data_IF_898316182575
#
_entry.id   IF_898316182575
#
_cell.length_a   1.000
_cell.length_b   1.000
_cell.length_c   1.000
_cell.angle_alpha   90.00
_cell.angle_beta   90.00
_cell.angle_gamma   90.00
#
_symmetry.space_group_name_H-M   'P 1'
#
loop_
_entity.id
_entity.type
_entity.pdbx_description
1 polymer ?
#
# COMPACT_ATOMS: atom_id res chain seq x y z
N UNK A 1 17.28 2.24 -18.01
CA UNK A 1 17.46 1.67 -17.41
C UNK A 1 17.93 1.69 -15.90
N UNK A 2 18.07 2.99 -15.45
CA UNK A 2 18.02 3.24 -13.63
C UNK A 2 16.27 3.03 -12.77
N UNK A 3 15.22 3.43 -13.93
CA UNK A 3 13.98 3.73 -13.04
C UNK A 3 13.38 3.19 -13.30
N UNK A 4 13.42 1.43 -14.29
CA UNK A 4 12.93 0.32 -13.87
C UNK A 4 13.19 -0.51 -13.07
N UNK A 5 14.39 -0.35 -12.50
CA UNK A 5 15.10 -1.19 -11.16
C UNK A 5 15.05 -0.24 -10.20
N UNK A 6 15.02 0.80 -10.00
CA UNK A 6 14.22 1.49 -9.08
C UNK A 6 12.72 1.07 -8.68
N UNK A 7 12.05 1.35 -9.17
CA UNK A 7 10.58 0.60 -8.94
C UNK A 7 10.13 -0.39 -9.10
N UNK A 8 11.24 -1.39 -9.29
CA UNK A 8 11.13 -2.96 -8.82
C UNK A 8 11.39 -3.26 -7.47
N UNK A 9 12.62 -2.39 -6.75
CA UNK A 9 13.30 -1.82 -5.91
C UNK A 9 11.95 -1.39 -4.40
N UNK A 10 11.60 -0.43 -5.35
CA UNK A 10 10.39 0.26 -4.37
C UNK A 10 9.46 -0.50 -4.32
N UNK A 11 8.73 -1.29 -4.96
CA UNK A 11 7.83 -2.19 -4.78
C UNK A 11 8.24 -3.52 -3.31
N UNK A 12 9.11 -4.00 -4.14
CA UNK A 12 9.93 -4.93 -2.68
C UNK A 12 10.07 -4.50 -1.30
N UNK A 13 10.59 -3.10 -1.61
CA UNK A 13 10.08 -2.97 0.19
C UNK A 13 9.21 -2.32 0.16
N UNK A 14 8.12 -2.54 -0.39
CA UNK A 14 6.89 -2.06 0.46
C UNK A 14 6.81 -0.56 0.43
N UNK A 15 7.53 0.03 -0.35
CA UNK A 15 7.37 1.74 -0.04
C UNK A 15 6.19 2.37 -0.98
N UNK A 16 5.36 2.87 -0.35
CA UNK A 16 4.14 3.34 -1.54
C UNK A 16 4.72 4.22 -2.21
N UNK A 17 4.16 5.05 -3.32
CA UNK A 17 4.28 5.71 -4.80
C UNK A 17 3.11 6.80 -4.66
N UNK A 18 3.55 8.02 -4.81
CA UNK A 18 2.24 8.87 -5.24
C UNK A 18 1.83 8.31 -6.42
N UNK A 19 0.34 8.70 -6.29
CA UNK A 19 -1.10 8.39 -7.35
C UNK A 19 -0.61 6.95 -7.87
N UNK A 20 -0.05 6.06 -7.12
CA UNK A 20 -0.83 4.73 -7.12
C UNK A 20 -1.43 4.09 -5.65
N UNK A 21 -0.61 4.19 -4.58
CA UNK A 21 -0.57 4.05 -3.05
C UNK A 21 -1.28 4.98 -2.45
N UNK A 22 -0.35 6.67 -2.78
CA UNK A 22 -0.74 7.45 -2.32
C UNK A 22 -2.18 8.18 -2.88
N UNK A 23 -3.44 7.54 -3.26
CA UNK A 23 -4.16 8.04 -4.05
C UNK A 23 -4.82 8.78 -3.05
N UNK A 24 -6.01 10.10 -3.71
CA UNK A 24 -7.31 10.33 -2.61
C UNK A 24 -8.15 9.55 -1.91
N UNK A 25 -8.00 8.07 -2.47
CA UNK A 25 -8.92 7.22 -2.06
C UNK A 25 -7.83 6.24 -0.80
N UNK A 26 -6.76 6.90 -0.59
CA UNK A 26 -6.31 6.29 0.39
C UNK A 26 -5.72 7.30 1.83
N UNK A 27 -5.55 6.72 2.97
CA UNK A 27 -5.09 7.65 3.71
C UNK A 27 -3.72 7.03 4.01
N UNK A 28 -2.99 8.37 4.38
CA UNK A 28 -1.28 7.54 4.62
C UNK A 28 -1.14 6.82 6.07
N UNK A 29 -2.00 6.98 6.98
CA UNK A 29 -2.01 5.92 7.92
C UNK A 29 -2.31 4.00 7.26
N UNK A 30 -3.10 4.05 6.55
CA UNK A 30 -3.82 3.35 5.96
C UNK A 30 -2.15 2.54 4.63
N UNK A 31 -1.45 3.32 4.29
CA UNK A 31 -0.30 3.41 3.33
C UNK A 31 0.90 3.08 4.33
N UNK A 32 0.47 2.87 5.29
CA UNK A 32 1.67 2.29 6.66
C UNK A 32 2.71 3.61 6.82
N UNK A 33 2.55 4.33 6.37
CA UNK A 33 3.36 6.11 6.78
C UNK A 33 3.10 6.37 8.29
N UNK A 34 2.96 5.16 9.43
CA UNK A 34 2.92 6.02 10.40
C UNK A 34 4.07 6.32 11.00
N UNK A 35 5.16 6.05 10.97
CA UNK A 35 6.38 6.74 11.52
C UNK A 35 6.64 8.21 10.42
N UNK A 36 6.05 8.78 9.26
CA UNK A 36 5.83 9.75 9.00
C UNK A 36 5.02 10.59 10.04
N UNK A 37 3.63 10.40 10.45
CA UNK A 37 2.93 11.06 11.12
C UNK A 37 3.04 11.16 12.70
N UNK A 38 2.81 12.34 13.03
CA UNK A 38 3.24 12.32 14.57
C UNK A 38 2.30 13.14 15.03
N UNK A 39 1.36 12.34 16.13
CA UNK A 39 0.09 13.09 17.10
C UNK A 39 0.25 14.07 17.93
N UNK A 40 1.66 14.12 18.25
CA UNK A 40 1.89 14.97 18.87
C UNK A 40 3.04 16.21 18.67
N UNK A 41 2.99 16.47 17.35
CA UNK A 41 3.80 17.23 16.42
C UNK A 41 3.10 18.56 16.31
N UNK A 42 2.78 19.66 16.89
CA UNK A 42 2.68 20.77 16.34
C UNK A 42 1.04 20.54 15.95
N UNK A 43 0.32 21.66 15.20
CA UNK A 43 -0.52 21.68 14.60
C UNK A 43 -0.39 21.81 12.84
N UNK A 44 -0.57 20.47 12.23
CA UNK A 44 -0.24 20.08 10.61
C UNK A 44 -1.60 19.89 9.82
N UNK A 45 -1.68 20.00 8.37
CA UNK A 45 -2.56 20.14 7.83
C UNK A 45 -3.53 18.80 7.60
N UNK A 46 -4.47 18.54 7.92
CA UNK A 46 -5.18 16.82 8.53
C UNK A 46 -4.62 16.32 8.93
N UNK A 47 -4.24 16.62 10.40
CA UNK A 47 -4.09 16.06 11.99
C UNK A 47 -5.51 15.55 12.26
N UNK A 48 -6.62 16.93 12.21
CA UNK A 48 -8.17 16.58 12.78
C UNK A 48 -8.47 15.85 12.21
N UNK A 49 -8.51 15.38 11.18
CA UNK A 49 -8.89 14.16 10.33
C UNK A 49 -7.72 12.61 10.78
N UNK A 50 -6.98 12.57 10.69
CA UNK A 50 -6.31 11.92 11.00
C UNK A 50 -6.84 10.99 12.48
N UNK A 51 -6.70 12.35 13.59
CA UNK A 51 -7.45 11.98 14.89
C UNK A 51 -8.63 11.51 14.73
N UNK A 52 -9.22 11.90 14.16
CA UNK A 52 -10.70 11.30 14.08
C UNK A 52 -11.05 9.92 13.80
N UNK A 53 -10.26 9.83 12.39
CA UNK A 53 -9.71 8.99 12.15
C UNK A 53 -9.43 7.56 13.24
N UNK A 54 -8.47 7.56 13.55
CA UNK A 54 -8.33 6.91 14.56
C UNK A 54 -9.02 6.62 15.82
N UNK A 55 -9.54 8.05 16.24
CA UNK A 55 -10.64 7.49 17.34
C UNK A 55 -11.92 6.75 17.23
N UNK A 56 -12.31 7.35 16.35
CA UNK A 56 -13.94 6.54 15.83
C UNK A 56 -14.06 5.46 14.55
N UNK A 57 -13.21 5.40 13.85
CA UNK A 57 -13.60 4.62 12.85
C UNK A 57 -12.37 3.50 12.45
N UNK A 58 -11.20 3.79 13.19
CA UNK A 58 -10.28 2.70 13.12
C UNK A 58 -9.58 2.97 11.46
N UNK A 59 -8.54 1.82 11.63
CA UNK A 59 -7.73 1.69 10.29
C UNK A 59 -8.46 -0.23 9.57
N UNK A 60 -9.18 0.45 8.86
CA UNK A 60 -10.00 -0.83 8.20
C UNK A 60 -9.17 -1.65 6.75
N UNK A 61 -8.26 -0.52 6.46
CA UNK A 61 -7.29 -1.61 5.40
C UNK A 61 -5.91 -1.22 5.32
N UNK A 62 -4.92 -1.95 5.45
CA UNK A 62 -3.22 -2.02 5.21
C UNK A 62 -2.69 -2.12 3.92
N UNK A 63 -1.89 -1.18 3.46
CA UNK A 63 -1.08 -1.56 2.54
C UNK A 63 0.15 -2.46 2.67
N UNK A 64 0.03 -3.28 2.51
CA UNK A 64 0.82 -5.03 2.06
C UNK A 64 1.38 -4.94 1.18
N UNK A 65 2.59 -5.98 1.38
CA UNK A 65 3.27 -6.49 0.10
C UNK A 65 3.16 -7.62 -0.02
N UNK A 66 2.50 -8.00 -1.12
CA UNK A 66 2.30 -9.12 -1.35
C UNK A 66 3.12 -10.38 -1.99
N UNK A 67 3.32 -11.48 -2.19
CA UNK A 67 4.42 -12.27 -3.25
C UNK A 67 2.82 -13.80 -3.89
N UNK A 68 3.26 -13.46 -5.01
CA UNK A 68 2.10 -14.18 -6.25
C UNK A 68 2.95 -15.22 -6.84
N UNK A 69 2.76 -16.23 -7.21
CA UNK A 69 3.27 -17.60 -7.81
C UNK A 69 2.92 -17.23 -9.29
N UNK A 70 2.39 -15.98 -9.86
CA UNK A 70 2.28 -15.58 -11.45
C UNK A 70 1.91 -14.35 -11.54
N UNK A 71 2.14 -13.79 -12.79
CA UNK A 71 1.85 -12.20 -13.17
C UNK A 71 0.29 -11.89 -12.70
N UNK A 72 0.27 -10.94 -12.19
CA UNK A 72 -0.87 -9.96 -11.61
C UNK A 72 -0.93 -8.30 -12.21
N UNK A 73 -1.91 -8.35 -12.59
CA UNK A 73 -2.12 -6.90 -13.23
C UNK A 73 -2.37 -5.84 -11.92
N UNK A 74 -2.18 -4.50 -11.87
CA UNK A 74 -2.13 -3.55 -10.86
C UNK A 74 -3.48 -3.37 -11.07
N UNK A 75 -4.05 -3.30 -10.16
CA UNK A 75 -6.03 -2.97 -10.59
C UNK A 75 -6.73 -4.35 -9.67
N UNK A 76 -6.01 -5.24 -10.15
CA UNK A 76 -6.59 -6.42 -9.71
C UNK A 76 -7.45 -6.76 -8.30
N UNK A 77 -8.36 -7.18 -8.35
CA UNK A 77 -9.02 -7.60 -6.74
C UNK A 77 -8.07 -8.42 -6.12
N UNK A 78 -7.84 -8.68 -5.04
CA UNK A 78 -6.94 -9.87 -4.61
C UNK A 78 -8.06 -10.64 -3.66
N UNK A 79 -8.14 -11.99 -4.15
CA UNK A 79 -9.45 -12.66 -3.29
C UNK A 79 -8.41 -13.60 -2.33
N UNK A 80 -9.41 -14.02 -1.22
CA UNK A 80 -8.55 -15.11 -0.57
C UNK A 80 -9.67 -15.82 -0.16
N UNK A 81 -9.71 -17.07 0.09
CA UNK A 81 -10.79 -18.24 0.63
C UNK A 81 -12.05 -17.69 -0.49
N UNK A 82 -11.64 -17.58 -1.76
CA UNK A 82 -13.19 -17.19 -2.34
C UNK A 82 -14.11 -15.89 -1.63
N UNK A 83 -13.39 -14.87 -1.01
CA UNK A 83 -13.35 -13.79 -0.26
C UNK A 83 -12.76 -12.46 -0.86
N UNK A 84 -13.22 -11.45 -1.48
CA UNK A 84 -13.01 -10.13 -1.75
C UNK A 84 -12.19 -9.60 -0.70
N UNK A 85 -10.74 -9.59 -0.40
CA UNK A 85 -10.10 -8.97 0.70
C UNK A 85 -9.17 -7.80 0.35
N UNK A 86 -9.39 -7.42 -1.15
CA UNK A 86 -8.35 -6.55 -1.07
C UNK A 86 -8.15 -5.65 -2.74
N UNK A 87 -7.50 -4.71 -2.99
CA UNK A 87 -7.04 -4.38 -4.22
C UNK A 87 -5.75 -4.37 -4.69
N UNK A 88 -5.24 -4.64 -5.49
CA UNK A 88 -3.64 -4.44 -5.67
C UNK A 88 -3.71 -3.29 -6.60
N UNK A 89 -2.51 -2.85 -5.97
CA UNK A 89 -2.14 -1.12 -6.91
C UNK A 89 -0.77 -1.46 -7.89
N UNK A 90 0.22 -1.91 -6.96
CA UNK A 90 1.69 -2.32 -7.95
C UNK A 90 2.14 -3.39 -8.22
N UNK A 91 2.85 -3.58 -9.45
CA UNK A 91 3.05 -4.98 -9.31
C UNK A 91 4.39 -4.72 -9.62
N UNK A 92 5.21 -5.88 -9.64
CA UNK A 92 6.66 -6.45 -10.27
C UNK A 92 7.45 -7.60 -10.04
N UNK A 93 7.96 -7.87 -10.94
CA UNK A 93 8.76 -9.17 -10.91
C UNK A 93 9.90 -9.11 -10.23
N UNK A 94 10.61 -9.97 -9.42
CA UNK A 94 11.24 -10.19 -8.50
C UNK A 94 12.82 -10.43 -9.60
N UNK A 95 13.54 -10.27 -8.81
CA UNK A 95 15.03 -9.91 -9.55
C UNK A 95 15.73 -11.43 -10.23
N UNK A 96 15.22 -12.73 -9.86
CA UNK A 96 15.28 -14.12 -10.37
C UNK A 96 14.14 -14.25 -11.41
N UNK A 97 13.44 -13.84 -11.53
CA UNK A 97 12.19 -13.76 -12.63
C UNK A 97 10.85 -15.01 -12.27
N UNK A 98 11.14 -15.91 -11.33
CA UNK A 98 10.82 -16.71 -10.55
C UNK A 98 9.75 -16.46 -9.54
N UNK A 99 10.28 -15.20 -8.69
CA UNK A 99 9.07 -14.96 -7.78
C UNK A 99 8.37 -13.24 -8.30
N UNK A 100 6.82 -13.26 -7.97
CA UNK A 100 6.14 -12.35 -8.62
C UNK A 100 5.64 -11.10 -7.12
N UNK A 101 5.62 -10.00 -6.94
CA UNK A 101 5.95 -9.13 -5.91
C UNK A 101 4.90 -7.79 -6.47
N UNK A 102 4.00 -7.75 -5.07
CA UNK A 102 2.96 -6.58 -5.73
C UNK A 102 2.77 -5.90 -4.31
N UNK A 103 2.17 -4.99 -4.48
CA UNK A 103 1.51 -4.13 -3.51
C UNK A 103 0.03 -3.79 -3.39
N UNK A 104 -0.85 -3.86 -2.76
CA UNK A 104 -1.87 -3.88 -2.37
C UNK A 104 -2.44 -3.74 -1.12
N UNK A 105 -3.38 -3.14 -1.00
CA UNK A 105 -4.43 -2.93 0.21
C UNK A 105 -5.47 -3.90 0.62
N UNK A 106 -4.79 -4.62 1.35
CA UNK A 106 -5.74 -5.63 2.35
C UNK A 106 -6.57 -5.29 3.58
N UNK A 107 -7.42 -5.39 3.85
CA UNK A 107 -9.09 -5.48 4.79
C UNK A 107 -8.60 -6.34 5.60
N UNK A 108 -8.64 -5.51 6.72
CA UNK A 108 -8.27 -6.38 8.18
C UNK A 108 -10.03 -7.20 8.32
#
# INVERSE_FOLDING_TARGET
MGSEACEKLRVIQGRPAPERELSKEFNGLEAGLWNSISLNKGCYKGQETIAKLLTYYGIKQRLCGLEFSAQVEPGSTITFDGKKVGKLTSYTRGRNGSSHFGLGYIKK
#
